data_IF_647262037168
#
_entry.id   IF_647262037168
#
_cell.length_a   1.000
_cell.length_b   1.000
_cell.length_c   1.000
_cell.angle_alpha   90.00
_cell.angle_beta   90.00
_cell.angle_gamma   90.00
#
_symmetry.space_group_name_H-M   'P 1'
#
loop_
_entity.id
_entity.type
_entity.pdbx_description
1 polymer ?
#
# COMPACT_ATOMS: atom_id res chain seq x y z
N UNK A 1 9.54 -17.34 40.81
CA UNK A 1 8.29 -16.66 40.14
C UNK A 1 7.71 -17.71 39.02
N UNK A 2 6.41 -18.54 39.09
CA UNK A 2 5.93 -19.90 38.25
C UNK A 2 4.98 -18.48 37.16
N UNK A 3 5.27 -18.43 35.93
CA UNK A 3 4.84 -17.23 35.02
C UNK A 3 3.47 -18.78 34.71
N UNK A 4 2.41 -18.02 34.53
CA UNK A 4 1.15 -18.77 34.42
C UNK A 4 0.46 -19.02 32.94
N UNK A 5 1.04 -20.00 32.28
CA UNK A 5 1.36 -20.31 30.52
C UNK A 5 -0.95 -20.00 30.20
N UNK A 6 -1.02 -20.42 31.23
CA UNK A 6 -2.99 -20.25 31.02
C UNK A 6 -3.63 -18.83 30.60
N UNK A 7 -2.83 -18.34 30.93
CA UNK A 7 -3.26 -16.72 30.97
C UNK A 7 -3.38 -16.26 29.66
N UNK A 8 -2.31 -16.52 28.67
CA UNK A 8 -2.25 -15.97 27.00
C UNK A 8 -2.75 -16.93 26.57
N UNK A 9 -2.87 -18.86 26.72
CA UNK A 9 -3.85 -19.27 25.94
C UNK A 9 -5.40 -18.86 26.35
N UNK A 10 -6.02 -18.98 27.56
CA UNK A 10 -6.97 -18.55 27.30
C UNK A 10 -7.78 -17.34 27.33
N UNK A 11 -6.73 -16.77 27.12
CA UNK A 11 -7.34 -14.95 27.01
C UNK A 11 -7.50 -14.99 25.44
N UNK A 12 -6.22 -15.47 24.37
CA UNK A 12 -6.41 -15.70 22.90
C UNK A 12 -7.65 -16.42 22.48
N UNK A 13 -7.43 -17.50 22.96
CA UNK A 13 -8.54 -18.53 22.51
C UNK A 13 -10.49 -17.86 22.82
N UNK A 14 -10.84 -17.12 24.19
CA UNK A 14 -11.59 -16.59 24.38
C UNK A 14 -11.58 -15.04 23.50
N UNK A 15 -11.03 -14.58 23.13
CA UNK A 15 -11.08 -12.88 21.86
C UNK A 15 -11.14 -13.53 20.77
N UNK A 16 -10.53 -14.68 20.18
CA UNK A 16 -11.00 -15.48 18.80
C UNK A 16 -12.06 -15.64 18.88
N UNK A 17 -12.70 -16.34 19.76
CA UNK A 17 -13.88 -17.25 19.54
C UNK A 17 -15.41 -16.42 19.96
N UNK A 18 -15.18 -15.36 20.56
CA UNK A 18 -15.87 -14.11 21.08
C UNK A 18 -16.02 -12.96 19.92
N UNK A 19 -14.79 -12.75 19.29
CA UNK A 19 -14.35 -11.66 19.00
C UNK A 19 -14.64 -10.36 19.74
N UNK A 20 -14.59 -10.65 21.06
CA UNK A 20 -14.42 -9.38 21.79
C UNK A 20 -12.77 -9.28 22.18
N UNK A 21 -11.87 -8.28 21.74
CA UNK A 21 -10.43 -8.05 22.44
C UNK A 21 -10.65 -6.53 23.24
N UNK A 22 -10.28 -7.53 24.48
CA UNK A 22 -10.49 -6.62 25.70
C UNK A 22 -10.51 -7.60 27.03
N UNK A 23 -10.08 -6.81 28.61
CA UNK A 23 -10.91 -7.39 29.72
C UNK A 23 -11.87 -7.87 29.73
N UNK A 24 -11.99 -9.37 29.89
CA UNK A 24 -13.70 -10.14 30.18
C UNK A 24 -14.17 -9.13 30.62
N UNK A 25 -13.39 -8.44 32.21
CA UNK A 25 -14.36 -8.26 33.40
C UNK A 25 -14.82 -7.06 33.42
N UNK A 26 -14.54 -6.36 31.85
CA UNK A 26 -14.72 -4.98 31.50
C UNK A 26 -15.29 -4.74 30.36
N UNK A 27 -16.06 -5.11 30.12
CA UNK A 27 -17.02 -6.02 28.60
C UNK A 27 -17.49 -4.39 27.68
N UNK A 28 -17.66 -3.13 28.53
CA UNK A 28 -17.89 -2.38 27.91
C UNK A 28 -16.54 -1.81 27.52
N UNK A 29 -15.48 -2.06 27.99
CA UNK A 29 -14.38 -1.49 26.71
C UNK A 29 -13.81 -2.30 25.73
N UNK A 30 -14.18 -3.51 25.53
CA UNK A 30 -14.18 -4.26 24.93
C UNK A 30 -14.40 -4.16 23.46
N UNK A 31 -13.74 -4.43 22.58
CA UNK A 31 -14.20 -3.83 20.88
C UNK A 31 -14.08 -4.93 20.42
N UNK A 32 -15.78 -5.03 19.95
CA UNK A 32 -16.55 -6.40 19.43
C UNK A 32 -16.54 -6.11 18.23
N UNK A 33 -16.64 -7.63 17.47
CA UNK A 33 -16.73 -7.63 16.17
C UNK A 33 -15.56 -7.98 15.43
N UNK A 34 -14.09 -8.09 15.91
CA UNK A 34 -12.88 -7.80 14.93
C UNK A 34 -13.11 -9.89 14.78
N UNK A 35 -12.92 -10.48 15.25
CA UNK A 35 -13.67 -11.62 14.67
C UNK A 35 -15.07 -12.54 14.46
N UNK A 36 -15.19 -13.13 13.23
CA UNK A 36 -16.51 -13.49 13.07
C UNK A 36 -16.28 -15.15 12.34
N UNK A 37 -17.20 -15.85 12.80
CA UNK A 37 -17.80 -16.86 12.24
C UNK A 37 -17.52 -16.63 10.73
N UNK A 38 -16.98 -17.12 9.90
CA UNK A 38 -16.70 -17.78 8.57
C UNK A 38 -17.94 -18.05 8.04
N UNK A 39 -18.54 -16.79 7.12
CA UNK A 39 -19.48 -17.16 6.28
C UNK A 39 -19.43 -18.68 5.07
N UNK A 40 -20.12 -19.75 5.27
CA UNK A 40 -20.16 -20.24 3.80
C UNK A 40 -21.04 -20.79 3.17
N UNK A 41 -21.33 -20.38 3.00
CA UNK A 41 -23.01 -20.71 2.20
C UNK A 41 -22.83 -20.73 0.50
N UNK A 42 -21.67 -20.13 -0.33
CA UNK A 42 -21.05 -20.42 -1.10
C UNK A 42 -19.60 -20.38 -1.51
N UNK A 43 -18.93 -20.67 -2.87
CA UNK A 43 -17.37 -20.62 -2.47
C UNK A 43 -17.13 -18.91 -2.51
N UNK A 44 -17.85 -17.81 -3.50
CA UNK A 44 -17.66 -16.50 -3.81
C UNK A 44 -18.05 -15.49 -2.54
N UNK A 45 -19.38 -16.32 -1.50
CA UNK A 45 -19.20 -15.76 -0.31
C UNK A 45 -18.42 -16.06 1.01
N UNK A 46 -17.55 -17.21 0.86
CA UNK A 46 -16.16 -17.42 1.56
C UNK A 46 -15.07 -16.09 0.97
N UNK A 47 -14.97 -15.86 0.04
CA UNK A 47 -14.21 -14.97 -0.31
C UNK A 47 -14.16 -13.82 -0.18
N UNK A 48 -15.32 -13.06 -0.58
CA UNK A 48 -16.14 -11.85 0.02
C UNK A 48 -15.99 -11.64 1.26
N UNK A 49 -16.17 -12.61 2.33
CA UNK A 49 -15.90 -12.70 3.77
C UNK A 49 -15.11 -12.27 4.40
N UNK A 50 -13.76 -12.88 3.54
CA UNK A 50 -12.17 -12.46 3.81
C UNK A 50 -11.75 -11.44 3.00
N UNK A 51 -12.45 -10.68 2.53
CA UNK A 51 -11.87 -9.40 2.39
C UNK A 51 -12.77 -8.19 2.67
N UNK A 52 -13.45 -8.79 3.96
CA UNK A 52 -14.15 -7.24 4.02
C UNK A 52 -13.13 -6.59 5.18
N UNK A 53 -13.95 -5.46 5.43
CA UNK A 53 -13.37 -4.08 6.19
C UNK A 53 -14.48 -3.65 6.74
N UNK A 54 -14.15 -3.47 8.09
CA UNK A 54 -15.77 -3.10 9.16
C UNK A 54 -15.07 -1.60 9.60
N UNK A 55 -15.89 -0.71 9.47
CA UNK A 55 -15.81 0.97 9.74
C UNK A 55 -15.78 0.98 11.65
N UNK A 56 -14.66 1.47 12.43
CA UNK A 56 -15.09 1.09 13.61
C UNK A 56 -16.41 1.96 14.22
N UNK A 57 -17.04 2.68 13.66
CA UNK A 57 -18.11 3.30 13.68
C UNK A 57 -19.51 2.87 14.52
N UNK A 58 -20.06 3.55 15.51
CA UNK A 58 -21.25 2.93 16.22
C UNK A 58 -22.48 2.52 14.66
N UNK A 59 -23.28 1.57 14.90
CA UNK A 59 -24.42 1.48 14.34
C UNK A 59 -25.50 2.25 14.26
N UNK A 60 -25.48 2.75 15.25
CA UNK A 60 -26.83 3.67 15.77
C UNK A 60 -27.27 5.34 15.12
N UNK A 61 -25.41 5.62 14.89
CA UNK A 61 -25.03 7.11 14.37
C UNK A 61 -25.72 7.13 12.65
N UNK A 62 -26.76 7.86 12.59
CA UNK A 62 -27.01 7.99 11.07
C UNK A 62 -26.10 9.18 10.50
N UNK A 63 -24.70 8.81 10.64
CA UNK A 63 -23.99 9.87 9.91
C UNK A 63 -23.67 9.31 8.84
N UNK A 64 -23.77 10.73 7.39
CA UNK A 64 -23.85 9.75 6.30
C UNK A 64 -22.45 10.14 5.88
N UNK A 65 -21.69 10.78 6.35
CA UNK A 65 -20.43 11.06 5.51
C UNK A 65 -19.37 10.07 5.52
N UNK A 66 -19.25 9.12 6.49
CA UNK A 66 -18.48 7.88 6.45
C UNK A 66 -19.01 6.90 5.72
N UNK A 67 -20.36 6.49 5.48
CA UNK A 67 -21.32 5.87 4.68
C UNK A 67 -21.18 6.16 2.82
N UNK A 68 -20.94 7.47 2.91
CA UNK A 68 -20.90 7.90 1.40
C UNK A 68 -19.76 7.27 0.84
N UNK A 69 -19.93 6.97 -0.61
CA UNK A 69 -18.79 6.81 -1.33
C UNK A 69 -18.08 8.04 -1.77
N UNK A 70 -16.83 7.67 -1.45
CA UNK A 70 -15.54 8.95 -1.66
C UNK A 70 -15.46 8.07 -2.62
N UNK A 71 -14.78 9.66 -3.63
CA UNK A 71 -13.43 9.02 -4.96
C UNK A 71 -12.29 8.43 -4.31
N UNK A 72 -11.93 8.60 -3.38
CA UNK A 72 -10.67 8.09 -2.79
C UNK A 72 -10.71 6.17 -2.57
N UNK A 73 -11.96 5.81 -2.48
CA UNK A 73 -12.37 4.51 -2.71
C UNK A 73 -12.10 4.00 -4.13
N UNK A 74 -11.77 4.74 -5.35
CA UNK A 74 -11.75 4.01 -6.93
C UNK A 74 -10.65 3.41 -6.91
N UNK A 75 -10.74 1.66 -7.50
CA UNK A 75 -9.48 0.91 -7.70
C UNK A 75 -9.26 0.43 -6.30
N UNK A 76 -9.43 0.64 -4.90
CA UNK A 76 -9.23 0.06 -3.76
C UNK A 76 -10.13 -0.55 -3.18
N UNK A 77 -11.32 -0.25 -3.16
CA UNK A 77 -12.63 -0.58 -2.56
C UNK A 77 -13.75 -0.80 -3.85
N UNK A 78 -14.54 -2.30 -3.60
CA UNK A 78 -15.85 -2.23 -4.32
C UNK A 78 -16.73 -1.10 -4.21
N UNK A 79 -17.12 -0.34 -4.95
CA UNK A 79 -18.33 0.61 -5.09
C UNK A 79 -20.01 -0.11 -4.00
N UNK A 80 -19.82 -1.28 -5.08
CA UNK A 80 -21.04 -1.75 -4.93
C UNK A 80 -21.56 -2.65 -3.83
N UNK A 81 -20.62 -3.07 -3.51
CA UNK A 81 -20.72 -4.94 -2.56
C UNK A 81 -20.76 -4.10 -0.98
N UNK A 82 -21.64 -3.32 -0.58
CA UNK A 82 -22.25 -3.28 0.80
C UNK A 82 -23.29 -3.52 1.56
N UNK A 83 -23.71 -4.09 2.12
CA UNK A 83 -24.71 -4.75 3.05
C UNK A 83 -25.54 -3.53 3.07
N UNK A 84 -26.83 -3.82 2.48
CA UNK A 84 -28.26 -3.40 2.89
C UNK A 84 -28.20 -2.52 4.22
N UNK A 85 -29.31 -1.98 4.67
CA UNK A 85 -29.57 -0.61 5.68
C UNK A 85 -28.45 -0.28 7.25
N UNK A 86 -28.19 -0.94 8.10
CA UNK A 86 -27.76 0.06 8.95
C UNK A 86 -25.62 0.43 8.91
N UNK A 87 -25.42 -1.02 7.82
CA UNK A 87 -24.57 -1.51 8.06
C UNK A 87 -23.65 -1.39 6.30
N UNK A 88 -24.58 -0.39 5.66
CA UNK A 88 -24.31 0.48 4.38
C UNK A 88 -23.48 1.39 4.51
N UNK A 89 -22.16 1.29 3.67
CA UNK A 89 -21.03 2.38 3.75
C UNK A 89 -20.01 1.71 5.11
N UNK A 90 -20.68 1.24 5.98
CA UNK A 90 -19.66 0.92 7.24
C UNK A 90 -18.67 -0.52 6.32
N UNK A 91 -19.43 -1.13 6.78
CA UNK A 91 -18.92 -2.47 5.63
C UNK A 91 -18.72 -2.45 4.24
N UNK A 92 -17.25 -2.61 4.10
CA UNK A 92 -16.76 -2.50 2.57
C UNK A 92 -15.63 -3.50 2.12
N UNK A 93 -15.69 -4.02 0.65
CA UNK A 93 -14.94 -5.02 0.19
C UNK A 93 -13.57 -4.98 -0.46
N UNK A 94 -12.71 -5.18 -0.37
CA UNK A 94 -11.04 -4.60 -0.69
C UNK A 94 -11.35 -4.98 -2.55
N UNK A 95 -10.73 -4.05 -3.56
CA UNK A 95 -11.15 -4.63 -4.86
C UNK A 95 -9.76 -5.45 -5.40
N UNK A 96 -10.46 -6.57 -6.21
CA UNK A 96 -9.77 -7.43 -6.60
C UNK A 96 -7.94 -7.22 -6.41
N UNK A 97 -7.49 -6.23 -7.00
CA UNK A 97 -6.32 -5.74 -6.87
C UNK A 97 -5.50 -5.17 -6.13
N UNK A 98 -6.42 -4.70 -4.97
CA UNK A 98 -5.88 -4.36 -3.53
C UNK A 98 -5.28 -5.43 -2.79
N UNK A 99 -4.39 -4.33 -2.52
CA UNK A 99 -2.87 -4.81 -1.36
C UNK A 99 -3.07 -3.78 -0.13
N UNK A 100 -2.59 -4.78 0.82
CA UNK A 100 -2.64 -3.95 2.15
C UNK A 100 -1.32 -4.59 2.67
N UNK A 101 -0.32 -3.15 3.28
CA UNK A 101 0.97 -3.23 3.18
C UNK A 101 0.88 -3.60 4.39
N UNK A 102 1.82 -4.83 4.73
CA UNK A 102 2.78 -5.18 5.71
C UNK A 102 3.58 -4.48 6.51
N UNK A 103 3.78 -3.70 5.85
CA UNK A 103 4.96 -2.54 6.66
C UNK A 103 6.31 -2.89 6.37
N UNK A 104 7.88 -1.72 6.51
CA UNK A 104 8.96 -1.97 6.60
C UNK A 104 9.70 -0.93 7.34
N UNK A 105 11.29 -1.38 7.75
CA UNK A 105 12.07 -0.36 8.73
C UNK A 105 12.17 0.77 7.66
N UNK A 106 11.84 1.81 8.25
CA UNK A 106 12.30 3.25 7.62
C UNK A 106 13.58 3.53 7.96
N UNK A 107 14.67 2.42 8.80
CA UNK A 107 15.95 2.87 8.99
C UNK A 107 16.89 3.21 7.37
N UNK A 108 16.60 1.94 7.16
CA UNK A 108 17.49 2.24 5.13
C UNK A 108 17.53 3.63 4.82
N UNK A 109 15.87 3.72 4.41
CA UNK A 109 15.87 4.92 4.09
C UNK A 109 16.34 6.47 4.64
N UNK A 110 16.22 6.51 5.80
CA UNK A 110 17.17 8.03 6.44
C UNK A 110 18.54 7.53 6.45
N UNK A 111 18.77 6.57 6.32
CA UNK A 111 20.58 6.64 6.45
C UNK A 111 21.06 7.25 4.92
N UNK A 112 20.61 6.61 4.02
CA UNK A 112 20.46 6.25 2.36
C UNK A 112 20.01 8.06 2.11
N UNK A 113 19.00 9.06 2.50
CA UNK A 113 19.07 10.45 2.15
C UNK A 113 19.84 10.91 3.23
N UNK A 114 20.58 10.67 4.19
CA UNK A 114 21.53 11.68 4.76
C UNK A 114 22.90 11.30 4.06
N UNK A 115 22.99 9.76 3.20
CA UNK A 115 23.95 10.00 2.69
C UNK A 115 24.35 10.76 0.75
N UNK A 116 22.88 11.20 0.85
CA UNK A 116 22.65 12.16 -0.70
C UNK A 116 22.40 13.65 -0.15
N UNK A 117 23.28 14.12 0.64
CA UNK A 117 23.34 15.38 1.36
C UNK A 117 21.82 16.04 1.56
N UNK A 118 20.95 15.31 2.43
CA UNK A 118 19.83 15.54 3.27
C UNK A 118 20.48 16.45 4.21
N UNK A 119 20.13 17.49 4.75
CA UNK A 119 20.59 17.96 5.97
C UNK A 119 19.52 17.79 7.16
N UNK A 120 20.14 17.20 8.55
CA UNK A 120 19.39 16.70 9.05
C UNK A 120 18.58 17.45 10.06
N UNK A 121 17.67 17.60 10.91
CA UNK A 121 16.47 18.86 10.77
C UNK A 121 17.27 19.75 12.25
N UNK A 122 18.56 18.44 12.95
CA UNK A 122 19.02 19.23 14.08
C UNK A 122 20.21 20.28 14.10
N UNK A 123 20.71 20.38 12.04
CA UNK A 123 21.67 20.90 11.89
C UNK A 123 21.26 22.33 11.26
N UNK A 124 19.89 22.25 10.71
CA UNK A 124 19.14 22.67 9.86
C UNK A 124 18.80 24.42 10.11
N UNK A 125 19.79 25.34 9.71
CA UNK A 125 18.99 26.63 10.23
C UNK A 125 18.37 27.57 9.10
N UNK A 126 17.22 27.89 9.44
CA UNK A 126 15.95 28.35 8.12
C UNK A 126 16.43 29.51 7.95
N UNK A 127 17.27 30.34 8.48
CA UNK A 127 17.87 31.81 7.77
C UNK A 127 18.85 31.32 6.95
N UNK A 128 19.77 30.08 6.44
CA UNK A 128 20.20 29.81 5.43
C UNK A 128 19.67 29.57 4.16
N UNK A 129 18.65 29.00 4.80
CA UNK A 129 17.80 28.24 3.17
C UNK A 129 16.38 28.00 3.01
N UNK A 130 15.66 29.77 2.93
CA UNK A 130 14.42 29.55 2.97
C UNK A 130 13.52 28.62 2.01
N UNK A 131 14.21 28.26 0.77
CA UNK A 131 13.92 26.94 -0.92
C UNK A 131 13.85 26.06 -0.04
N UNK A 132 14.59 25.23 0.98
CA UNK A 132 14.26 23.91 1.39
C UNK A 132 13.36 22.63 1.28
N UNK A 133 12.97 22.23 0.86
CA UNK A 133 11.83 21.14 1.00
C UNK A 133 11.93 20.61 2.21
N UNK A 134 11.09 20.12 2.98
CA UNK A 134 11.16 19.20 3.84
C UNK A 134 10.88 17.81 3.69
N UNK A 135 11.75 17.04 4.91
CA UNK A 135 11.80 15.49 4.24
C UNK A 135 10.57 14.77 5.46
N UNK A 136 9.55 13.86 5.23
CA UNK A 136 9.03 13.19 6.49
C UNK A 136 8.98 12.00 6.03
N UNK A 137 9.38 10.95 6.88
CA UNK A 137 9.49 9.55 7.06
C UNK A 137 8.62 9.51 8.02
N UNK A 138 6.87 8.69 7.68
CA UNK A 138 5.96 8.47 8.70
C UNK A 138 5.74 9.61 9.55
N UNK A 139 5.94 10.23 8.84
CA UNK A 139 5.40 11.53 9.70
C UNK A 139 6.13 12.38 10.50
N UNK A 140 7.49 11.82 10.99
CA UNK A 140 8.44 12.20 11.13
C UNK A 140 9.47 13.39 10.47
N UNK A 141 9.27 14.73 10.66
CA UNK A 141 10.24 15.85 9.93
C UNK A 141 11.88 14.88 10.36
N UNK A 142 12.61 14.46 9.49
CA UNK A 142 13.59 13.84 9.48
C UNK A 142 14.72 14.93 9.21
N UNK A 143 14.33 15.94 8.57
CA UNK A 143 15.48 17.10 7.54
C UNK A 143 15.22 17.25 6.28
N UNK A 144 16.11 18.53 6.12
CA UNK A 144 15.50 19.40 4.30
C UNK A 144 16.57 18.66 2.90
N UNK A 145 16.13 18.85 2.00
CA UNK A 145 16.59 19.00 0.81
C UNK A 145 16.92 19.79 -0.08
N UNK A 146 17.83 20.87 -0.60
CA UNK A 146 17.50 21.48 -1.24
C UNK A 146 17.22 21.16 -2.51
N UNK A 147 17.57 20.43 -3.16
CA UNK A 147 17.26 19.83 -4.41
C UNK A 147 16.46 18.55 -4.29
N UNK A 148 15.40 18.83 -4.34
CA UNK A 148 13.95 17.62 -4.26
C UNK A 148 13.36 16.97 -5.19
N UNK A 149 14.08 17.16 -6.80
CA UNK A 149 13.37 16.70 -7.90
C UNK A 149 14.57 15.62 -7.76
N UNK A 150 15.73 15.94 -7.53
CA UNK A 150 16.71 14.42 -7.75
C UNK A 150 17.01 13.62 -6.86
N UNK A 151 16.36 13.98 -5.73
CA UNK A 151 16.14 13.57 -4.43
C UNK A 151 14.73 12.18 -5.05
N UNK A 152 13.73 13.07 -5.15
CA UNK A 152 12.86 11.79 -5.73
C UNK A 152 13.17 10.88 -6.58
N UNK A 153 13.55 11.41 -7.52
CA UNK A 153 13.88 10.33 -9.14
C UNK A 153 14.55 9.28 -8.22
N UNK A 154 15.81 9.64 -7.79
CA UNK A 154 16.88 8.64 -7.11
C UNK A 154 15.68 7.42 -6.15
N UNK A 155 15.09 7.67 -5.17
CA UNK A 155 14.37 7.50 -4.11
C UNK A 155 13.00 6.46 -5.16
N UNK A 156 12.38 6.72 -6.02
CA UNK A 156 11.59 5.99 -7.20
C UNK A 156 12.27 5.01 -8.00
N UNK A 157 13.88 5.29 -8.51
CA UNK A 157 14.65 4.51 -9.11
C UNK A 157 14.76 3.70 -7.76
N UNK A 158 14.90 3.39 -7.51
CA UNK A 158 15.54 2.29 -6.11
C UNK A 158 14.60 1.80 -5.37
N UNK A 159 12.77 2.30 -5.78
CA UNK A 159 11.75 1.38 -5.13
C UNK A 159 11.77 0.37 -6.60
N UNK A 160 11.75 1.22 -7.96
CA UNK A 160 11.92 0.30 -9.26
C UNK A 160 12.85 -0.91 -9.59
N UNK A 161 14.03 -0.84 -8.75
CA UNK A 161 14.78 -1.55 -8.97
C UNK A 161 14.72 -3.11 -7.66
N UNK A 162 14.05 -2.55 -6.91
CA UNK A 162 13.27 -3.23 -6.10
C UNK A 162 14.42 -3.29 -4.79
N UNK A 163 15.50 -2.24 -4.38
CA UNK A 163 16.38 -1.90 -3.34
C UNK A 163 15.55 -1.56 -2.41
N UNK A 164 14.52 -0.52 -2.16
CA UNK A 164 13.36 0.04 -1.77
C UNK A 164 12.37 -1.31 -1.76
N UNK A 165 11.74 -1.33 -0.40
CA UNK A 165 10.25 -2.16 -0.70
C UNK A 165 9.09 -1.29 -1.43
N UNK A 166 8.54 -2.24 -2.53
CA UNK A 166 7.55 -1.40 -3.25
C UNK A 166 6.50 -1.26 -3.10
N UNK A 167 6.07 -1.47 -1.39
CA UNK A 167 5.14 -1.18 -0.75
C UNK A 167 5.62 0.63 0.00
N UNK A 168 6.56 1.15 -0.12
CA UNK A 168 7.01 2.09 0.18
C UNK A 168 6.37 3.21 -0.46
N UNK A 169 5.46 4.54 -0.11
CA UNK A 169 4.64 5.36 -0.98
C UNK A 169 6.11 6.47 -0.65
N UNK A 170 5.85 6.95 -1.82
CA UNK A 170 6.42 8.50 -1.97
C UNK A 170 5.52 9.67 -2.50
N UNK A 171 5.37 10.65 -1.51
CA UNK A 171 4.50 11.54 -2.31
C UNK A 171 5.57 13.17 -2.01
N UNK A 172 5.35 13.63 -3.22
CA UNK A 172 5.72 15.05 -3.76
C UNK A 172 5.22 16.49 -3.25
N UNK A 173 4.86 16.97 -2.26
CA UNK A 173 4.03 17.96 -2.55
C UNK A 173 4.90 19.33 -2.92
N UNK A 174 4.58 19.81 -4.11
CA UNK A 174 5.38 21.02 -4.50
C UNK A 174 4.96 22.18 -4.29
N UNK A 175 3.50 22.34 -3.70
CA UNK A 175 3.54 23.56 -2.75
C UNK A 175 3.79 24.06 -1.53
N UNK A 176 3.48 23.14 -0.79
CA UNK A 176 3.87 23.01 0.65
C UNK A 176 5.43 22.52 0.85
N UNK A 177 6.21 22.19 -0.09
CA UNK A 177 7.36 21.89 0.08
C UNK A 177 7.80 20.78 0.84
N UNK A 178 6.71 19.52 0.48
CA UNK A 178 7.10 18.61 1.19
C UNK A 178 7.47 17.15 0.46
N UNK A 179 8.32 16.45 1.11
CA UNK A 179 8.52 15.01 0.69
C UNK A 179 7.96 13.97 1.81
N UNK A 180 6.87 13.26 1.18
CA UNK A 180 6.53 12.55 2.45
C UNK A 180 6.69 11.18 2.03
N UNK A 181 7.35 10.43 2.92
CA UNK A 181 7.79 8.71 2.58
C UNK A 181 6.83 8.21 4.07
N UNK A 182 6.36 7.24 3.46
CA UNK A 182 5.33 6.12 4.29
C UNK A 182 6.17 4.69 3.68
N UNK A 183 6.32 4.23 5.24
CA UNK A 183 6.42 2.53 5.36
C UNK A 183 5.96 2.15 6.01
N UNK A 184 4.75 2.49 6.74
CA UNK A 184 3.91 2.32 7.32
C UNK A 184 2.97 0.91 7.06
N UNK A 185 2.52 0.28 8.52
CA UNK A 185 1.20 -0.84 7.43
C UNK A 185 -0.21 -0.52 7.68
N UNK A 186 -0.25 -1.41 6.75
CA UNK A 186 -2.46 -1.01 6.53
C UNK A 186 -2.28 0.16 5.58
N UNK A 187 -1.74 0.64 5.04
CA UNK A 187 -2.12 1.31 3.89
C UNK A 187 -2.63 0.80 2.41
N UNK A 188 -3.64 0.69 2.34
CA UNK A 188 -4.27 0.45 0.96
C UNK A 188 -3.51 0.64 -0.31
N UNK A 189 -3.26 -0.46 -1.08
CA UNK A 189 -2.81 0.00 -2.49
C UNK A 189 -3.14 -0.53 -3.67
N UNK A 190 -2.93 -0.52 -4.81
CA UNK A 190 -3.09 -0.86 -5.96
C UNK A 190 -2.25 -0.91 -7.11
N UNK A 191 -2.04 -2.18 -8.22
CA UNK A 191 -0.81 -1.61 -8.92
C UNK A 191 -1.49 -1.40 -10.10
N UNK A 192 -0.25 -0.79 -10.89
CA UNK A 192 -0.85 -0.06 -12.07
C UNK A 192 0.52 -0.21 -12.91
N UNK A 193 0.27 0.03 -14.49
CA UNK A 193 1.46 0.45 -15.67
C UNK A 193 2.75 1.51 -14.71
N UNK A 194 3.47 1.35 -15.05
CA UNK A 194 4.24 2.44 -15.22
C UNK A 194 4.53 3.23 -17.09
N UNK A 195 4.51 4.13 -16.61
CA UNK A 195 4.67 5.10 -17.96
C UNK A 195 5.99 5.73 -17.85
N UNK A 196 6.79 5.63 -18.74
CA UNK A 196 8.23 5.67 -19.11
C UNK A 196 8.21 7.47 -19.28
N UNK A 197 8.72 8.38 -18.34
CA UNK A 197 8.42 10.22 -18.40
C UNK A 197 10.05 10.40 -18.63
N UNK A 198 11.09 10.06 -18.38
CA UNK A 198 12.92 9.95 -18.22
C UNK A 198 13.32 10.94 -19.95
N UNK A 199 12.71 12.19 -20.10
CA UNK A 199 13.46 12.21 -21.30
C UNK A 199 14.71 11.86 -22.39
N UNK A 200 15.90 11.20 -21.48
CA UNK A 200 16.78 10.56 -21.76
C UNK A 200 16.65 9.33 -22.49
N UNK A 201 15.39 8.80 -22.41
CA UNK A 201 15.08 7.50 -22.30
C UNK A 201 14.20 6.96 -23.89
N UNK A 202 14.57 6.46 -24.63
CA UNK A 202 13.94 6.42 -26.09
C UNK A 202 12.84 5.96 -26.03
N UNK A 203 11.79 5.17 -25.00
CA UNK A 203 10.73 4.87 -24.87
C UNK A 203 9.86 5.84 -24.10
N UNK A 204 10.04 7.09 -23.96
CA UNK A 204 9.17 8.40 -23.68
C UNK A 204 8.19 8.30 -24.16
N UNK A 205 7.11 8.39 -23.16
CA UNK A 205 5.75 8.65 -23.27
C UNK A 205 4.65 7.16 -23.59
N UNK A 206 5.76 6.13 -23.68
CA UNK A 206 4.98 4.23 -23.78
C UNK A 206 4.96 4.24 -22.29
N UNK A 207 4.48 2.75 -22.17
CA UNK A 207 4.24 1.87 -21.39
C UNK A 207 6.24 1.42 -21.30
N UNK A 208 6.29 1.12 -19.68
CA UNK A 208 7.79 0.85 -19.82
C UNK A 208 7.12 -0.91 -20.09
N UNK A 209 5.88 -1.72 -20.27
CA UNK A 209 5.20 -3.08 -20.30
C UNK A 209 5.79 -2.92 -21.81
N UNK A 210 6.66 -4.09 -22.39
CA UNK A 210 7.22 -4.57 -23.23
C UNK A 210 6.64 -6.01 -23.71
N UNK A 211 6.14 -5.87 -25.17
CA UNK A 211 6.32 -7.27 -25.51
C UNK A 211 7.19 -8.52 -25.20
N UNK A 212 8.23 -8.02 -24.82
CA UNK A 212 9.57 -9.04 -24.20
C UNK A 212 9.14 -9.63 -22.87
N UNK A 213 8.26 -8.76 -22.03
CA UNK A 213 7.76 -9.08 -20.91
C UNK A 213 6.62 -10.35 -21.17
N UNK A 214 5.77 -9.84 -21.74
CA UNK A 214 4.16 -10.35 -22.14
C UNK A 214 5.37 -12.26 -22.15
N UNK A 215 6.40 -12.05 -22.85
CA UNK A 215 6.70 -13.42 -23.63
C UNK A 215 7.70 -14.10 -22.58
N UNK A 216 8.40 -13.42 -21.90
CA UNK A 216 8.17 -14.10 -20.54
C UNK A 216 7.86 -14.54 -19.36
N UNK A 217 6.42 -14.00 -19.38
CA UNK A 217 4.98 -14.59 -19.14
C UNK A 217 4.12 -15.82 -19.26
N UNK A 218 4.55 -15.87 -20.77
CA UNK A 218 3.69 -16.57 -21.14
C UNK A 218 4.65 -18.34 -21.24
N UNK A 219 5.85 -17.90 -21.46
CA UNK A 219 6.98 -18.80 -21.00
C UNK A 219 6.96 -19.48 -19.60
N UNK A 220 6.65 -18.79 -18.86
CA UNK A 220 6.70 -19.41 -17.24
C UNK A 220 4.97 -20.30 -17.28
N UNK A 221 4.53 -20.09 -18.20
CA UNK A 221 3.26 -21.24 -18.12
C UNK A 221 3.75 -22.41 -18.67
N UNK A 222 4.75 -22.73 -19.10
CA UNK A 222 5.74 -24.11 -19.65
C UNK A 222 6.19 -24.66 -18.40
N UNK A 223 6.75 -23.84 -17.74
CA UNK A 223 7.55 -24.22 -16.24
C UNK A 223 6.56 -25.15 -15.01
N UNK A 224 7.17 -26.29 -15.13
CA UNK A 224 6.57 -27.13 -14.28
C UNK A 224 7.28 -26.80 -12.71
N UNK A 225 6.45 -26.45 -11.82
CA UNK A 225 6.71 -26.55 -10.33
C UNK A 225 5.87 -27.19 -9.96
N UNK A 226 5.79 -28.15 -10.46
CA UNK A 226 4.85 -29.36 -9.24
C UNK A 226 5.92 -29.65 -8.17
N UNK A 227 5.69 -29.89 -6.91
CA UNK A 227 6.69 -30.56 -5.85
C UNK A 227 7.70 -28.85 -5.61
N UNK A 228 7.94 -28.11 -5.88
CA UNK A 228 8.95 -27.08 -5.47
C UNK A 228 7.71 -26.50 -4.46
N UNK A 229 8.57 -25.88 -3.39
CA UNK A 229 8.35 -24.78 -2.45
C UNK A 229 7.89 -23.58 -3.17
N UNK A 230 6.93 -22.75 -2.56
CA UNK A 230 6.75 -21.74 -2.99
C UNK A 230 7.60 -20.34 -3.22
N UNK A 231 8.98 -20.44 -2.63
CA UNK A 231 9.70 -19.72 -2.85
C UNK A 231 10.45 -20.35 -3.78
N UNK A 232 10.89 -21.36 -3.99
CA UNK A 232 11.46 -22.12 -5.70
C UNK A 232 10.96 -22.21 -6.37
N UNK A 233 9.57 -21.66 -6.29
CA UNK A 233 8.67 -21.77 -7.86
C UNK A 233 8.65 -20.16 -7.89
N UNK A 234 8.52 -19.17 -7.22
CA UNK A 234 8.88 -18.09 -7.72
C UNK A 234 9.92 -17.37 -7.78
N UNK A 235 11.48 -17.92 -7.72
CA UNK A 235 12.33 -17.75 -8.41
C UNK A 235 13.34 -18.30 -9.40
N UNK A 236 12.25 -19.43 -9.85
CA UNK A 236 12.63 -19.99 -11.32
C UNK A 236 11.23 -19.10 -12.49
N UNK A 237 10.04 -18.60 -11.63
CA UNK A 237 9.34 -18.45 -12.98
C UNK A 237 9.66 -16.56 -12.48
N UNK A 238 9.48 -15.74 -13.86
CA UNK A 238 9.44 -14.24 -13.56
C UNK A 238 8.16 -13.86 -13.19
N UNK A 239 6.73 -14.51 -13.64
CA UNK A 239 5.54 -14.05 -13.10
C UNK A 239 5.64 -12.42 -12.65
N UNK A 240 4.97 -12.54 -11.16
CA UNK A 240 4.11 -11.12 -10.99
C UNK A 240 5.72 -10.28 -10.32
N UNK A 241 6.42 -10.94 -9.60
CA UNK A 241 7.69 -10.07 -8.92
C UNK A 241 8.35 -9.70 -9.77
N UNK A 242 8.61 -10.44 -11.36
CA UNK A 242 9.11 -10.03 -12.35
C UNK A 242 9.21 -8.72 -12.63
N UNK A 243 7.70 -8.55 -12.67
CA UNK A 243 6.99 -6.93 -13.43
C UNK A 243 7.49 -6.02 -12.48
N UNK A 244 7.65 -6.64 -11.05
CA UNK A 244 7.70 -5.72 -9.88
C UNK A 244 9.24 -5.00 -10.06
N UNK A 245 10.21 -6.18 -10.37
CA UNK A 245 11.72 -5.95 -10.31
C UNK A 245 12.09 -5.62 -11.37
N UNK A 246 11.30 -5.26 -12.49
CA UNK A 246 11.52 -4.89 -13.83
C UNK A 246 11.26 -3.11 -13.76
N UNK A 247 10.24 -2.63 -12.74
CA UNK A 247 10.02 -1.55 -12.65
C UNK A 247 8.49 -1.50 -13.66
N UNK A 248 8.17 -2.62 -14.15
CA UNK A 248 6.79 -2.49 -15.17
C UNK A 248 5.37 -1.96 -14.53
N UNK A 249 5.32 -2.03 -12.89
CA UNK A 249 4.58 -2.18 -12.50
C UNK A 249 4.66 -1.36 -11.05
N UNK A 250 4.06 -0.75 -10.34
CA UNK A 250 3.59 0.28 -9.04
C UNK A 250 2.47 -0.02 -8.51
N UNK A 251 2.98 -0.21 -6.85
CA UNK A 251 1.82 -0.30 -6.33
C UNK A 251 1.65 1.16 -6.02
N UNK A 252 0.37 2.17 -5.85
CA UNK A 252 0.17 3.53 -5.90
C UNK A 252 -0.93 3.15 -4.52
N UNK A 253 -0.78 3.70 -3.20
CA UNK A 253 -1.90 4.00 -2.27
C UNK A 253 -2.29 5.16 -2.38
N UNK A 254 -3.44 5.89 -1.60
CA UNK A 254 -4.63 6.29 -1.87
C UNK A 254 -3.82 7.88 -1.55
N UNK A 255 -2.84 8.27 -0.89
CA UNK A 255 -1.94 9.41 -1.02
C UNK A 255 -1.28 9.94 -2.37
N UNK A 256 -0.62 8.43 -2.30
CA UNK A 256 0.65 8.94 -3.98
C UNK A 256 -0.17 9.01 -5.23
N UNK A 257 -1.44 8.53 -5.50
CA UNK A 257 -3.05 8.94 -5.93
C UNK A 257 -2.88 10.26 -6.34
N UNK A 258 -3.07 10.73 -5.11
CA UNK A 258 -3.42 12.26 -5.38
C UNK A 258 -2.26 13.35 -6.24
N UNK A 259 -0.66 13.18 -6.30
CA UNK A 259 0.08 13.54 -6.82
C UNK A 259 -0.08 12.48 -8.25
N UNK A 260 -0.15 11.91 -8.89
CA UNK A 260 -0.12 10.29 -10.02
C UNK A 260 -1.18 11.24 -11.06
N UNK A 261 -1.40 11.03 -12.23
CA UNK A 261 -1.41 11.48 -13.34
C UNK A 261 -1.94 9.96 -14.16
N UNK A 262 -2.99 9.11 -13.97
CA UNK A 262 -3.12 8.17 -14.48
C UNK A 262 -4.46 8.01 -15.66
N UNK A 263 -3.48 7.30 -16.56
CA UNK A 263 -4.60 6.84 -17.88
C UNK A 263 -4.94 6.07 -17.77
N UNK A 264 -6.62 6.30 -18.13
CA UNK A 264 -7.55 5.04 -18.14
C UNK A 264 -7.51 3.84 -19.37
N UNK A 265 -6.84 4.15 -20.82
CA UNK A 265 -6.68 2.93 -21.71
C UNK A 265 -5.39 3.57 -21.97
N UNK A 266 -4.80 2.38 -22.99
CA UNK A 266 -3.42 2.85 -23.63
C UNK A 266 -3.44 3.34 -24.95
N UNK A 267 -4.70 3.39 -25.40
CA UNK A 267 -5.52 4.12 -26.62
C UNK A 267 -5.55 5.60 -26.39
N UNK A 268 -5.88 6.23 -24.91
CA UNK A 268 -5.48 7.46 -24.82
C UNK A 268 -4.19 7.97 -24.57
N UNK A 269 -3.27 7.06 -24.46
CA UNK A 269 -1.98 7.39 -24.24
C UNK A 269 -1.13 7.66 -25.45
N UNK A 270 -1.50 6.97 -26.57
CA UNK A 270 -1.56 7.55 -28.10
C UNK A 270 -1.89 8.90 -28.84
N UNK A 271 -3.19 8.93 -28.02
CA UNK A 271 -3.57 10.29 -28.59
C UNK A 271 -3.41 11.51 -28.64
N UNK A 272 -2.60 11.92 -26.83
CA UNK A 272 -2.02 12.08 -25.34
C UNK A 272 -0.97 12.54 -25.70
N UNK A 273 0.30 11.81 -27.06
CA UNK A 273 1.34 11.85 -26.45
C UNK A 273 2.22 13.13 -26.87
#
# INVERSE_FOLDING_TARGET
>A
MAVKASVITNGLKYSLATGNWGDQKKAASAKAGVSQVLNRYTYASTLSHLRRTNTPVGRDGKLAKPRQLHNTHWGLVCPAETPEGQACGLVKNLSLMCYVSVGSESTPITDFMSQRNMEILEEYDPSNNHGATKVFVNGVWVGVHSQPSQLVSVVQELRRNGTLSYEMSLIRDIRDREFKIFTDAGRVMRPLFVVETDLRKPNVGNLVLNKTHIQKLEADKTIDTSGLSDEESQSKKFGWRGLINEGVIEYLDAEEEETAMIIMTPEDLDDHR
#
